data_IF_833837383278
#
_entry.id   IF_833837383278
#
_cell.length_a   1.000
_cell.length_b   1.000
_cell.length_c   1.000
_cell.angle_alpha   90.00
_cell.angle_beta   90.00
_cell.angle_gamma   90.00
#
_symmetry.space_group_name_H-M   'P 1'
#
loop_
_entity.id
_entity.type
_entity.pdbx_description
1 polymer ?
#
# COMPACT_ATOMS: atom_id res chain seq x y z
N UNK A 1 2.77 -31.44 29.65
CA UNK A 1 1.77 -31.96 28.84
C UNK A 1 1.69 -30.24 27.90
N UNK A 2 2.58 -29.71 26.76
CA UNK A 2 2.02 -28.26 26.57
C UNK A 2 1.11 -28.84 25.47
N UNK A 3 0.19 -28.32 25.07
CA UNK A 3 -0.71 -28.70 24.41
C UNK A 3 -0.35 -27.40 23.39
N UNK A 4 0.06 -28.06 22.02
CA UNK A 4 -0.05 -27.09 20.65
C UNK A 4 -1.36 -26.72 20.36
N UNK A 5 -1.33 -25.66 20.59
CA UNK A 5 -2.64 -24.70 20.20
C UNK A 5 -2.85 -25.25 18.55
N UNK A 6 -2.55 -25.87 17.51
CA UNK A 6 -2.93 -25.91 16.18
C UNK A 6 -4.05 -25.07 16.21
N UNK A 7 -3.55 -23.49 16.00
CA UNK A 7 -4.84 -22.64 15.67
C UNK A 7 -5.23 -23.16 13.98
N UNK A 8 -6.33 -23.48 13.86
CA UNK A 8 -6.68 -24.31 13.22
C UNK A 8 -6.74 -22.88 11.80
N UNK A 9 -5.89 -22.81 11.17
CA UNK A 9 -5.98 -21.62 10.44
C UNK A 9 -6.63 -22.44 8.71
N UNK A 10 -7.76 -22.74 9.23
CA UNK A 10 -8.57 -22.16 7.85
C UNK A 10 -8.66 -21.48 7.42
N UNK A 11 -7.96 -21.17 6.26
CA UNK A 11 -7.13 -19.78 6.21
C UNK A 11 -7.97 -18.58 5.89
N UNK A 12 -8.02 -17.39 6.16
CA UNK A 12 -8.90 -16.45 5.84
C UNK A 12 -8.53 -16.02 4.52
N UNK A 13 -7.41 -16.44 3.67
CA UNK A 13 -7.07 -16.61 2.68
C UNK A 13 -7.01 -17.41 2.15
N UNK A 14 -7.81 -18.85 1.23
CA UNK A 14 -8.15 -19.74 0.93
C UNK A 14 -7.09 -19.04 -0.19
N UNK A 15 -5.84 -20.68 -0.76
CA UNK A 15 -5.37 -20.20 -2.13
C UNK A 15 -4.08 -19.32 -2.11
N UNK A 16 -4.07 -18.93 -0.92
CA UNK A 16 -2.76 -17.73 -0.52
C UNK A 16 -2.04 -17.39 0.65
N UNK A 17 -0.87 -17.36 0.59
CA UNK A 17 0.04 -17.04 1.25
C UNK A 17 0.03 -15.84 2.41
N UNK A 18 -0.14 -15.36 3.19
CA UNK A 18 0.31 -14.12 3.58
C UNK A 18 1.97 -13.87 3.82
N UNK A 19 2.47 -12.99 3.41
CA UNK A 19 3.91 -12.61 3.29
C UNK A 19 4.03 -11.01 4.07
N UNK A 20 5.22 -11.13 4.50
CA UNK A 20 5.34 -9.56 5.37
C UNK A 20 7.18 -9.05 4.85
N UNK A 21 7.48 -8.07 4.43
CA UNK A 21 8.68 -7.54 4.18
C UNK A 21 9.22 -6.61 3.12
N UNK A 22 9.80 -6.39 2.29
CA UNK A 22 9.64 -5.43 1.46
C UNK A 22 9.19 -5.79 0.08
N UNK A 23 8.20 -6.04 -0.82
CA UNK A 23 8.01 -6.20 -2.25
C UNK A 23 8.11 -5.27 -3.18
N UNK A 24 7.92 -4.05 -2.80
CA UNK A 24 7.96 -2.77 -3.90
C UNK A 24 8.37 -2.13 -2.85
N UNK A 25 9.00 -0.63 -4.02
CA UNK A 25 9.17 0.58 -3.33
C UNK A 25 9.15 1.46 -4.61
N UNK A 26 8.10 2.69 -4.36
CA UNK A 26 7.93 3.60 -5.44
C UNK A 26 8.41 5.46 -4.47
N UNK A 27 9.09 6.27 -5.10
CA UNK A 27 8.86 7.40 -4.77
C UNK A 27 8.74 8.29 -5.95
N UNK A 28 8.36 9.72 -5.55
CA UNK A 28 8.37 10.49 -6.40
C UNK A 28 8.78 11.81 -5.80
N UNK A 29 8.89 12.87 -5.95
CA UNK A 29 9.16 14.32 -5.51
C UNK A 29 8.06 15.24 -6.06
N UNK A 30 8.24 16.62 -5.67
CA UNK A 30 7.31 17.19 -5.74
C UNK A 30 5.77 17.11 -5.67
N UNK A 31 4.93 17.50 -6.58
CA UNK A 31 3.46 17.62 -7.03
C UNK A 31 3.62 15.89 -8.13
N UNK A 32 4.17 15.16 -7.85
CA UNK A 32 4.72 13.73 -8.99
C UNK A 32 3.48 12.61 -8.64
N UNK A 33 3.39 11.98 -10.05
CA UNK A 33 2.28 10.92 -9.77
C UNK A 33 3.07 9.53 -9.49
N UNK A 34 2.50 9.02 -8.35
CA UNK A 34 3.25 7.89 -8.95
C UNK A 34 1.70 6.29 -9.08
N UNK A 35 2.59 6.09 -10.45
CA UNK A 35 1.25 5.18 -10.80
C UNK A 35 1.99 3.51 -11.19
N UNK A 36 1.71 3.00 -10.08
CA UNK A 36 2.70 1.84 -10.15
C UNK A 36 2.53 0.48 -10.05
N UNK A 37 2.29 -0.61 -11.44
CA UNK A 37 1.99 -1.75 -11.64
C UNK A 37 2.10 -2.66 -10.63
N UNK A 38 0.76 -3.18 -9.94
CA UNK A 38 1.18 -4.37 -8.59
C UNK A 38 1.86 -5.70 -8.85
N UNK A 39 2.84 -6.27 -9.00
CA UNK A 39 3.46 -7.34 -9.04
C UNK A 39 2.12 -8.63 -9.57
N UNK A 40 2.69 -9.50 -10.63
CA UNK A 40 1.87 -10.55 -10.69
C UNK A 40 1.89 -11.66 -9.75
N UNK A 41 0.65 -11.70 -9.37
CA UNK A 41 0.27 -13.40 -8.66
C UNK A 41 0.06 -12.66 -7.10
N UNK A 42 0.45 -11.30 -6.46
CA UNK A 42 -0.08 -10.69 -5.55
C UNK A 42 -0.96 -9.62 -5.09
N UNK A 43 -1.56 -9.88 -4.27
CA UNK A 43 -2.49 -8.85 -3.43
C UNK A 43 -2.12 -8.19 -2.21
N UNK A 44 -1.86 -7.18 -2.53
CA UNK A 44 -1.41 -5.76 -1.61
C UNK A 44 -2.00 -5.62 -0.54
N UNK A 45 -2.13 -6.18 0.90
CA UNK A 45 -2.30 -6.22 2.05
C UNK A 45 -2.35 -4.86 3.11
N UNK A 46 -1.15 -4.09 3.00
CA UNK A 46 -0.53 -2.88 4.10
C UNK A 46 0.64 -2.27 2.57
N UNK A 47 0.39 -1.16 3.02
CA UNK A 47 1.77 0.33 2.57
C UNK A 47 2.19 0.84 3.99
N UNK A 48 3.13 0.94 3.58
CA UNK A 48 4.13 2.17 4.23
C UNK A 48 4.11 3.30 3.58
N UNK A 49 3.72 4.49 4.19
CA UNK A 49 3.69 5.43 3.40
C UNK A 49 4.81 6.77 4.17
N UNK A 50 5.80 6.99 3.38
CA UNK A 50 6.91 8.12 3.78
C UNK A 50 6.88 9.64 2.96
N UNK A 51 7.12 10.48 3.99
CA UNK A 51 6.98 11.87 3.09
C UNK A 51 8.35 12.47 4.68
N UNK A 52 9.62 13.26 3.23
CA UNK A 52 10.24 13.96 3.52
C UNK A 52 10.19 15.54 2.67
N UNK A 53 9.95 16.61 3.49
CA UNK A 53 9.90 18.09 2.70
C UNK A 53 10.08 18.63 3.58
N UNK A 54 9.65 19.88 3.82
CA UNK A 54 9.72 21.20 3.99
C UNK A 54 8.33 21.87 4.77
N UNK A 55 6.74 21.17 4.27
CA UNK A 55 5.35 21.70 4.15
C UNK A 55 4.97 20.47 4.70
N UNK A 56 3.52 21.23 4.80
CA UNK A 56 2.43 20.27 5.52
C UNK A 56 2.11 19.37 4.00
N UNK A 57 1.78 18.16 3.75
CA UNK A 57 1.66 17.42 2.77
C UNK A 57 0.07 16.89 2.70
N UNK A 58 -0.17 16.29 2.13
CA UNK A 58 -1.72 15.67 1.66
C UNK A 58 -1.04 14.60 0.23
N UNK A 59 -1.14 13.38 0.40
CA UNK A 59 -0.69 12.46 -0.82
C UNK A 59 -2.43 11.74 -0.72
N UNK A 60 -2.32 11.83 -1.76
CA UNK A 60 -3.77 10.79 -2.56
C UNK A 60 -3.36 9.72 -2.48
N UNK A 61 -3.52 8.77 -2.21
CA UNK A 61 -3.12 7.12 -1.97
C UNK A 61 -4.40 6.40 -2.43
N UNK A 62 -4.26 6.15 -3.84
CA UNK A 62 -5.25 4.75 -4.67
C UNK A 62 -5.03 3.64 -4.82
N UNK A 63 -5.86 2.57 -4.78
CA UNK A 63 -5.56 1.33 -5.45
C UNK A 63 -6.80 0.84 -6.35
N UNK A 64 -6.50 0.44 -7.71
CA UNK A 64 -7.57 1.27 -9.05
C UNK A 64 -6.56 -0.35 -10.06
N UNK A 65 -7.72 -0.50 -10.92
CA UNK A 65 -7.97 -1.39 -12.15
C UNK A 65 -7.08 -0.64 -13.47
N UNK A 66 -7.06 0.74 -13.07
CA UNK A 66 -6.82 1.77 -14.10
C UNK A 66 -5.59 2.26 -13.80
N UNK A 67 -4.69 2.72 -14.50
CA UNK A 67 -3.47 3.92 -14.37
C UNK A 67 -4.13 4.71 -13.22
N UNK A 68 -3.45 5.54 -12.46
CA UNK A 68 -3.44 6.53 -11.43
C UNK A 68 -3.50 8.31 -11.98
N UNK A 69 -3.90 8.80 -11.97
CA UNK A 69 -4.17 10.34 -12.23
C UNK A 69 -3.60 11.02 -11.29
N UNK A 70 -3.68 12.48 -11.03
CA UNK A 70 -3.84 13.99 -10.23
C UNK A 70 -4.67 13.55 -9.75
N UNK A 71 -5.14 13.62 -8.45
CA UNK A 71 -6.27 13.76 -7.77
C UNK A 71 -6.97 12.21 -7.58
N UNK A 72 -6.45 10.76 -7.24
CA UNK A 72 -6.77 9.87 -6.91
C UNK A 72 -7.28 9.49 -5.57
N UNK A 73 -8.54 8.63 -5.10
CA UNK A 73 -8.35 7.87 -4.11
C UNK A 73 -8.20 8.81 -3.15
N UNK A 74 -7.95 8.24 -1.94
CA UNK A 74 -8.14 8.88 -0.32
C UNK A 74 -7.02 9.97 0.01
N UNK A 75 -7.70 10.71 0.80
CA UNK A 75 -6.80 11.79 0.89
C UNK A 75 -5.63 11.50 2.58
N UNK A 76 -4.57 11.12 2.43
CA UNK A 76 -3.47 11.34 3.69
C UNK A 76 -3.17 12.28 3.85
N UNK A 77 -3.11 12.80 5.17
CA UNK A 77 -2.46 13.76 5.74
C UNK A 77 -1.47 13.11 6.64
N UNK A 78 -0.13 13.62 6.76
CA UNK A 78 0.94 13.09 7.48
C UNK A 78 1.38 14.51 8.77
N UNK A 79 1.09 15.71 8.55
CA UNK A 79 1.21 16.42 9.49
C UNK A 79 3.01 16.92 8.87
N UNK A 80 2.62 19.08 9.58
CA UNK A 80 3.81 19.57 8.81
C UNK A 80 4.87 19.27 9.72
N UNK A 81 5.48 17.95 9.44
CA UNK A 81 7.19 17.83 9.93
C UNK A 81 7.86 17.71 8.91
N UNK A 82 9.25 17.62 9.12
CA UNK A 82 10.56 17.95 7.75
C UNK A 82 10.51 16.20 7.46
N UNK A 83 10.53 15.25 8.54
CA UNK A 83 10.17 13.45 7.83
C UNK A 83 8.81 12.82 8.19
N UNK A 84 7.85 12.28 8.34
CA UNK A 84 7.21 11.33 8.41
C UNK A 84 6.84 10.09 7.71
N UNK A 85 5.81 9.23 8.36
CA UNK A 85 5.61 8.03 8.21
C UNK A 85 4.49 7.60 9.04
N UNK A 86 3.71 6.75 8.07
CA UNK A 86 2.85 5.64 8.87
C UNK A 86 2.49 4.98 7.84
N UNK A 87 1.72 3.82 8.19
CA UNK A 87 0.93 2.19 7.50
C UNK A 87 -0.39 2.54 7.35
N UNK A 88 -0.84 1.67 6.42
CA UNK A 88 -2.25 2.32 5.36
C UNK A 88 -2.86 0.35 5.56
N UNK A 89 -3.25 -0.24 6.18
CA UNK A 89 -3.89 -1.37 6.15
C UNK A 89 -4.94 -1.19 5.50
N UNK A 90 -4.62 -1.35 4.06
CA UNK A 90 -5.68 -1.44 2.73
C UNK A 90 -6.85 -2.53 2.61
N UNK A 91 -6.25 -3.35 3.21
CA UNK A 91 -7.54 -4.63 3.29
C UNK A 91 -8.63 -4.24 4.28
N UNK A 92 -8.56 -3.50 5.37
CA UNK A 92 -9.28 -3.24 6.74
C UNK A 92 -10.09 -1.97 5.62
N UNK A 93 -9.64 -1.24 4.46
CA UNK A 93 -9.97 -0.11 3.71
C UNK A 93 -11.05 -0.54 2.66
N UNK A 94 -10.55 -1.25 1.65
CA UNK A 94 -11.21 -1.68 0.40
C UNK A 94 -11.96 -3.33 0.53
N UNK A 95 -11.08 -3.86 1.05
CA UNK A 95 -12.11 -5.64 1.67
C UNK A 95 -11.06 -6.14 0.32
N UNK A 96 -10.93 -7.63 0.69
CA UNK A 96 -10.16 -8.55 -0.27
C UNK A 96 -10.78 -8.78 -1.89
N UNK A 97 -12.14 -8.88 -1.83
CA UNK A 97 -12.78 -8.37 -3.35
C UNK A 97 -12.48 -7.53 -3.94
N UNK A 98 -12.46 -6.38 -3.93
CA UNK A 98 -11.84 -5.33 -4.38
C UNK A 98 -10.48 -5.35 -4.86
N UNK A 99 -9.41 -5.68 -3.51
CA UNK A 99 -7.85 -5.79 -4.06
C UNK A 99 -7.76 -6.97 -5.11
N UNK A 100 -8.49 -7.65 -5.11
CA UNK A 100 -7.96 -8.67 -6.07
C UNK A 100 -8.07 -7.70 -7.78
N UNK A 101 -9.13 -6.94 -7.62
CA UNK A 101 -9.89 -6.51 -8.72
C UNK A 101 -8.13 -4.76 -9.56
N UNK A 102 -7.82 -4.66 -8.09
CA UNK A 102 -6.38 -3.79 -8.37
C UNK A 102 -5.50 -4.46 -9.14
N UNK A 103 -5.17 -3.33 -10.10
CA UNK A 103 -3.54 -3.58 -11.17
C UNK A 103 -2.60 -2.30 -10.78
N UNK A 104 -3.03 -1.56 -9.96
CA UNK A 104 -2.26 -0.48 -9.56
C UNK A 104 -1.86 -0.18 -8.98
N UNK A 105 -1.02 0.59 -8.04
CA UNK A 105 -1.36 1.13 -6.72
C UNK A 105 0.06 2.66 -6.68
N UNK A 106 -0.53 3.26 -5.92
CA UNK A 106 0.41 4.88 -6.08
C UNK A 106 -0.58 5.87 -5.66
N UNK A 107 -0.45 6.75 -5.89
CA UNK A 107 -0.70 8.06 -5.73
C UNK A 107 0.05 9.45 -6.47
N UNK A 108 -0.26 10.76 -5.42
CA UNK A 108 -0.07 12.16 -5.17
C UNK A 108 0.23 12.82 -4.48
N UNK A 109 1.30 13.44 -4.30
CA UNK A 109 1.15 14.57 -3.54
C UNK A 109 0.84 15.84 -3.78
N UNK A 110 -0.01 16.98 -3.25
CA UNK A 110 -0.25 17.81 -3.86
C UNK A 110 -0.31 19.07 -3.08
N UNK A 111 0.41 20.26 -3.94
CA UNK A 111 0.55 21.14 -2.79
C UNK A 111 2.09 21.32 -2.29
N UNK A 112 2.85 20.40 -2.42
CA UNK A 112 3.61 19.42 -1.45
C UNK A 112 5.07 19.90 -1.93
N UNK A 113 6.24 20.09 -1.32
CA UNK A 113 7.70 20.23 -1.80
C UNK A 113 8.40 19.62 -1.04
N UNK A 114 8.67 18.34 -1.24
CA UNK A 114 9.57 17.60 -1.31
C UNK A 114 9.11 15.80 -1.62
N UNK A 115 9.81 14.97 -0.80
CA UNK A 115 9.66 13.77 -1.54
C UNK A 115 8.59 12.55 -0.66
N UNK A 116 7.83 12.24 -1.63
CA UNK A 116 7.30 11.09 -1.09
C UNK A 116 7.43 9.43 -1.66
N UNK A 117 7.38 8.68 -0.46
CA UNK A 117 7.56 7.26 -0.92
C UNK A 117 6.40 6.42 -0.57
N UNK A 118 6.10 5.54 -1.52
CA UNK A 118 4.91 4.29 -1.02
C UNK A 118 5.77 2.63 -1.12
N UNK A 119 5.74 2.26 0.15
CA UNK A 119 6.20 0.55 -0.14
C UNK A 119 5.55 -0.61 0.69
N UNK A 120 5.55 -1.14 -0.62
CA UNK A 120 4.65 -2.35 -0.02
C UNK A 120 4.75 -3.22 0.91
N UNK A 121 4.32 -3.82 2.14
CA UNK A 121 5.16 -4.50 3.63
C UNK A 121 4.47 -5.56 3.92
N UNK A 122 2.73 -5.66 3.28
CA UNK A 122 2.41 -6.90 3.64
C UNK A 122 1.44 -7.18 2.63
N UNK A 123 1.95 -8.61 1.78
CA UNK A 123 0.71 -8.88 0.53
C UNK A 123 0.31 -10.02 0.46
N UNK A 124 -0.35 -10.72 -0.25
CA UNK A 124 -1.25 -12.04 -0.14
C UNK A 124 0.20 -12.55 -1.56
N UNK A 125 0.51 -13.92 -1.37
CA UNK A 125 0.86 -14.41 -2.64
C UNK A 125 0.22 -15.57 -2.87
N UNK A 126 0.01 -16.19 -4.30
CA UNK A 126 -1.07 -16.88 -4.44
C UNK A 126 -0.27 -18.53 -4.31
N UNK A 127 -0.57 -19.74 -3.53
CA UNK A 127 0.09 -20.69 -3.19
C UNK A 127 0.23 -21.79 -4.48
N UNK A 128 1.34 -22.02 -5.23
CA UNK A 128 1.81 -22.77 -6.50
C UNK A 128 1.74 -21.99 -7.78
N UNK A 129 2.02 -20.85 -7.79
CA UNK A 129 2.54 -19.94 -8.73
C UNK A 129 3.90 -20.32 -9.10
#
# INVERSE_FOLDING_TARGET
MLGRILINQKSEYAGYKIMRGIKDIVSTSNDGIISRLIPQEIIPLTFKLEWSGTAKWYIHFAMQSTPIGWVNGFIWSGGGKETCMTYMDVESLYGLEYLKKCKYFGGNATNATGTYKITMVKWLEKVGG
#
